data_IF_507308997197
#
_entry.id   IF_507308997197
#
_cell.length_a   1.000
_cell.length_b   1.000
_cell.length_c   1.000
_cell.angle_alpha   90.00
_cell.angle_beta   90.00
_cell.angle_gamma   90.00
#
_symmetry.space_group_name_H-M   'P 1'
#
loop_
_entity.id
_entity.type
_entity.pdbx_description
1 polymer ?
#
# COMPACT_ATOMS: atom_id res chain seq x y z
N UNK A 1 22.36 3.05 15.43
CA UNK A 1 21.47 2.63 14.75
C UNK A 1 20.37 1.74 15.46
N UNK A 2 19.50 2.03 15.04
CA UNK A 2 18.19 1.40 15.51
C UNK A 2 17.71 0.74 14.41
N UNK A 3 17.52 -0.37 15.03
CA UNK A 3 17.15 -1.24 13.28
C UNK A 3 15.59 -1.71 13.65
N UNK A 4 15.10 -1.28 12.77
CA UNK A 4 13.74 -2.00 12.84
C UNK A 4 13.00 -3.23 12.72
N UNK A 5 13.79 -4.31 12.41
CA UNK A 5 14.20 -5.66 12.58
C UNK A 5 13.58 -6.06 13.72
N UNK A 6 12.84 -5.60 15.08
CA UNK A 6 11.73 -6.36 16.12
C UNK A 6 10.42 -6.60 14.91
N UNK A 7 9.96 -5.49 14.26
CA UNK A 7 8.83 -5.83 13.70
C UNK A 7 8.66 -7.04 12.89
N UNK A 8 9.75 -7.18 11.88
CA UNK A 8 9.70 -8.31 11.05
C UNK A 8 9.57 -9.65 11.63
N UNK A 9 9.57 -9.89 12.97
CA UNK A 9 9.94 -11.27 13.90
C UNK A 9 8.64 -11.25 14.07
N UNK A 10 7.86 -10.33 14.48
CA UNK A 10 6.33 -10.46 15.40
C UNK A 10 5.36 -9.88 14.58
N UNK A 11 4.87 -9.98 13.44
CA UNK A 11 3.87 -9.08 12.83
C UNK A 11 2.28 -9.55 13.07
N UNK A 12 2.11 -10.61 14.24
CA UNK A 12 1.07 -10.85 14.28
C UNK A 12 0.90 -10.73 16.05
N UNK A 13 2.06 -9.88 16.85
CA UNK A 13 1.89 -9.11 18.16
C UNK A 13 2.09 -8.13 18.17
N UNK A 14 2.13 -7.64 17.28
CA UNK A 14 2.89 -6.09 17.19
C UNK A 14 1.33 -5.31 16.38
N UNK A 15 0.44 -5.88 15.41
CA UNK A 15 -0.52 -5.26 14.27
C UNK A 15 -1.77 -6.18 14.97
N UNK A 16 -1.98 -5.83 16.21
CA UNK A 16 -3.55 -5.78 17.35
C UNK A 16 -4.53 -5.00 16.84
N UNK A 17 -5.56 -5.75 15.84
CA UNK A 17 -6.64 -4.87 15.64
C UNK A 17 -7.39 -4.35 16.22
N UNK A 18 -7.30 -4.45 17.58
CA UNK A 18 -7.69 -3.68 18.64
C UNK A 18 -6.66 -2.64 19.37
N UNK A 19 -5.87 -2.27 18.42
CA UNK A 19 -4.78 -1.35 18.77
C UNK A 19 -4.92 -0.37 17.41
N UNK A 20 -4.94 1.63 17.49
CA UNK A 20 -4.30 1.71 16.39
C UNK A 20 -2.98 1.34 16.52
N UNK A 21 -2.01 2.12 15.48
CA UNK A 21 -1.02 1.77 14.96
C UNK A 21 -0.27 3.18 14.26
N UNK A 22 0.11 4.18 15.11
CA UNK A 22 0.99 5.38 14.40
C UNK A 22 1.49 5.26 13.19
N UNK A 23 2.10 4.18 12.85
CA UNK A 23 3.06 3.79 11.55
C UNK A 23 1.60 3.90 10.87
N UNK A 24 0.32 3.66 11.07
CA UNK A 24 -0.60 3.53 9.53
C UNK A 24 -1.19 5.24 9.41
N UNK A 25 -0.88 6.21 10.26
CA UNK A 25 -1.64 7.32 10.20
C UNK A 25 -0.35 8.25 9.84
N UNK A 26 -0.65 9.13 8.77
CA UNK A 26 0.66 10.28 8.09
C UNK A 26 0.63 11.22 9.37
N UNK A 27 -0.69 11.77 9.87
CA UNK A 27 -0.63 12.74 11.11
C UNK A 27 -0.19 12.20 12.38
N UNK A 28 0.23 10.96 12.59
CA UNK A 28 0.58 10.46 13.87
C UNK A 28 1.90 10.28 14.11
N UNK A 29 2.56 10.13 12.97
CA UNK A 29 4.17 9.33 12.39
C UNK A 29 5.31 10.17 12.23
N UNK A 30 4.92 11.50 12.74
CA UNK A 30 6.16 12.74 12.51
C UNK A 30 7.55 12.29 12.52
N UNK A 31 7.97 11.29 13.61
CA UNK A 31 9.15 10.73 13.77
C UNK A 31 9.75 9.49 12.73
N UNK A 32 8.79 8.95 12.30
CA UNK A 32 9.18 8.01 11.49
C UNK A 32 9.64 8.40 9.92
N UNK A 33 11.31 7.89 9.96
CA UNK A 33 11.71 8.11 8.85
C UNK A 33 11.64 6.83 8.09
N UNK A 34 10.96 5.68 8.04
CA UNK A 34 10.37 4.09 7.81
C UNK A 34 9.28 4.10 7.93
N UNK A 35 8.39 3.25 6.79
CA UNK A 35 7.32 2.74 6.54
C UNK A 35 7.69 1.15 6.27
N UNK A 36 6.67 0.61 7.29
CA UNK A 36 6.95 -0.78 7.10
C UNK A 36 5.58 -1.42 6.91
N UNK A 37 4.33 -0.16 6.53
CA UNK A 37 3.03 -0.83 6.79
C UNK A 37 3.04 0.21 5.90
N UNK A 38 1.44 -0.07 4.91
CA UNK A 38 0.52 0.80 4.22
C UNK A 38 0.49 2.25 5.49
N UNK A 39 0.14 3.09 4.73
CA UNK A 39 -0.22 4.26 5.49
C UNK A 39 -1.46 5.22 4.54
N UNK A 40 -2.80 5.88 5.83
CA UNK A 40 -3.69 6.59 4.87
C UNK A 40 -3.09 8.24 5.74
N UNK A 41 -4.15 9.12 5.83
CA UNK A 41 -3.37 10.19 5.78
C UNK A 41 -4.06 10.70 7.17
N UNK A 42 -5.32 10.07 7.71
CA UNK A 42 -5.40 10.12 9.47
C UNK A 42 -6.07 8.91 9.61
N UNK A 43 -6.29 8.85 11.00
CA UNK A 43 -7.26 8.23 11.70
C UNK A 43 -8.80 8.42 11.21
N UNK A 44 -9.56 9.93 11.53
CA UNK A 44 -10.22 10.39 11.23
C UNK A 44 -10.24 10.91 9.53
N UNK A 45 -11.17 10.51 8.80
CA UNK A 45 -11.32 10.50 7.24
C UNK A 45 -12.72 11.73 7.53
N UNK A 46 -12.29 12.92 6.39
CA UNK A 46 -13.72 13.67 6.22
C UNK A 46 -13.88 14.16 4.46
N UNK A 47 -13.11 13.67 4.31
CA UNK A 47 -12.94 13.45 2.79
C UNK A 47 -13.69 12.83 2.06
N UNK A 48 -14.86 12.45 1.16
CA UNK A 48 -15.47 11.31 0.46
C UNK A 48 -14.19 10.58 -0.64
N UNK A 49 -13.03 10.44 -0.29
CA UNK A 49 -11.97 9.23 -0.74
C UNK A 49 -11.00 9.42 0.48
N UNK A 50 -10.23 8.26 0.16
CA UNK A 50 -9.16 7.80 1.37
C UNK A 50 -7.89 7.71 0.14
N UNK A 51 -6.96 8.16 0.61
CA UNK A 51 -5.64 8.25 0.30
C UNK A 51 -5.13 6.99 0.90
N UNK A 52 -4.40 6.34 -0.01
CA UNK A 52 -3.61 5.08 0.74
C UNK A 52 -2.06 5.05 0.02
N UNK A 53 -1.15 4.98 0.52
CA UNK A 53 0.37 4.47 0.18
C UNK A 53 1.00 3.30 0.76
N UNK A 54 1.30 2.72 -0.09
CA UNK A 54 1.65 0.92 -0.04
C UNK A 54 3.57 1.11 -0.42
N UNK A 55 4.09 0.69 0.59
CA UNK A 55 5.82 0.81 0.41
C UNK A 55 5.59 -0.79 -0.43
N UNK A 56 6.63 -0.25 -1.58
CA UNK A 56 7.23 -1.49 -2.19
C UNK A 56 8.23 -1.85 -1.92
N UNK A 57 8.81 -2.73 -1.09
CA UNK A 57 10.11 -3.40 -0.79
C UNK A 57 11.22 -3.72 -2.01
N UNK A 58 12.68 -3.39 -1.88
CA UNK A 58 13.24 -4.40 -2.66
C UNK A 58 13.51 -5.82 -2.39
N UNK A 59 13.26 -6.50 -1.80
CA UNK A 59 13.12 -7.95 -1.29
C UNK A 59 11.95 -8.70 -2.18
N UNK A 60 11.03 -7.92 -2.22
CA UNK A 60 9.38 -8.78 -2.86
C UNK A 60 9.94 -8.24 -4.10
N UNK A 61 11.21 -8.25 -4.98
CA UNK A 61 11.48 -8.59 -6.18
C UNK A 61 11.18 -9.94 -6.64
N UNK A 62 11.90 -10.84 -6.44
CA UNK A 62 11.59 -11.84 -6.34
C UNK A 62 10.38 -13.06 -6.31
N UNK A 63 9.22 -11.86 -5.16
CA UNK A 63 8.20 -12.71 -5.30
C UNK A 63 7.21 -12.16 -6.17
N UNK A 64 7.25 -11.04 -6.56
CA UNK A 64 6.64 -9.90 -7.64
C UNK A 64 7.25 -10.80 -9.06
N UNK A 65 7.98 -11.33 -9.49
CA UNK A 65 8.39 -12.11 -10.30
C UNK A 65 7.91 -13.24 -10.53
N UNK A 66 7.17 -13.81 -10.02
CA UNK A 66 6.85 -14.99 -10.06
C UNK A 66 5.38 -14.71 -10.58
N UNK A 67 4.76 -13.70 -9.84
CA UNK A 67 3.05 -13.48 -10.01
C UNK A 67 3.38 -12.90 -12.01
N UNK A 68 4.33 -11.50 -12.06
CA UNK A 68 3.92 -11.21 -13.30
C UNK A 68 5.17 -11.14 -14.25
N UNK A 69 6.51 -12.16 -13.88
CA UNK A 69 7.43 -12.37 -14.76
C UNK A 69 8.21 -11.15 -14.66
N UNK A 70 9.08 -11.19 -15.95
CA UNK A 70 9.98 -10.03 -16.00
C UNK A 70 9.86 -9.18 -17.09
N UNK A 71 10.00 -8.10 -17.24
CA UNK A 71 10.12 -7.09 -18.62
C UNK A 71 10.92 -7.36 -19.78
N UNK A 72 10.40 -7.99 -20.65
CA UNK A 72 11.28 -7.77 -22.16
C UNK A 72 11.35 -7.11 -22.97
N UNK A 73 12.67 -6.71 -22.92
CA UNK A 73 12.77 -5.87 -23.77
C UNK A 73 12.94 -5.76 -25.29
N UNK A 74 12.25 -4.90 -26.05
CA UNK A 74 12.35 -5.19 -27.80
C UNK A 74 13.07 -4.12 -28.34
N UNK A 75 13.91 -4.98 -28.83
CA UNK A 75 15.22 -4.07 -29.73
C UNK A 75 14.93 -3.48 -30.62
N UNK A 76 13.54 -3.75 -31.53
CA UNK A 76 13.12 -2.56 -32.35
C UNK A 76 12.47 -1.73 -32.13
N UNK A 77 12.67 -0.88 -30.66
CA UNK A 77 11.88 -0.11 -30.23
C UNK A 77 12.87 1.01 -29.36
N UNK A 78 12.57 2.22 -29.73
CA UNK A 78 13.78 2.84 -28.90
C UNK A 78 13.74 3.06 -27.48
N UNK A 79 14.64 3.21 -26.51
CA UNK A 79 15.20 3.55 -25.67
C UNK A 79 14.03 4.11 -24.63
N UNK A 80 13.74 5.22 -25.03
CA UNK A 80 12.28 6.29 -24.94
C UNK A 80 10.66 5.32 -24.52
N UNK A 81 10.71 4.27 -25.96
CA UNK A 81 9.02 3.56 -25.94
C UNK A 81 9.76 2.24 -24.45
N UNK A 82 10.75 1.74 -24.61
CA UNK A 82 10.64 0.72 -23.84
C UNK A 82 11.13 1.05 -22.36
N UNK A 83 11.18 2.17 -22.04
CA UNK A 83 11.19 3.03 -20.59
C UNK A 83 9.73 2.87 -19.99
N UNK A 84 9.04 3.63 -21.39
CA UNK A 84 7.52 3.81 -20.77
C UNK A 84 6.94 2.27 -20.69
N UNK A 85 7.31 1.55 -21.29
CA UNK A 85 6.53 0.03 -21.26
C UNK A 85 6.76 -0.37 -20.02
N UNK A 86 8.14 -0.31 -19.94
CA UNK A 86 8.39 -1.34 -18.42
C UNK A 86 8.30 -0.52 -17.10
N UNK A 87 7.87 0.87 -17.55
CA UNK A 87 7.15 1.74 -16.51
C UNK A 87 5.62 1.35 -16.38
N UNK A 88 4.97 1.35 -17.54
CA UNK A 88 3.58 0.53 -17.26
C UNK A 88 3.61 -0.93 -17.15
N UNK A 89 4.46 -1.98 -16.84
CA UNK A 89 4.54 -3.15 -16.86
C UNK A 89 4.67 -3.65 -15.24
N UNK A 90 5.38 -2.39 -14.63
CA UNK A 90 5.56 -2.64 -13.55
C UNK A 90 4.61 -2.00 -12.63
N UNK A 91 4.22 -1.04 -13.26
CA UNK A 91 3.08 -0.67 -12.80
C UNK A 91 1.59 -1.60 -11.95
N UNK A 92 1.44 -2.14 -13.24
CA UNK A 92 -0.02 -2.87 -13.67
C UNK A 92 0.56 -4.25 -13.02
N UNK A 93 2.05 -4.49 -12.63
CA UNK A 93 2.42 -5.93 -11.79
C UNK A 93 1.98 -5.24 -10.60
N UNK A 94 2.59 -4.47 -9.86
CA UNK A 94 1.80 -3.76 -8.52
C UNK A 94 0.41 -4.05 -8.41
N UNK A 95 -0.10 -3.77 -9.37
CA UNK A 95 -1.80 -4.07 -9.13
C UNK A 95 -2.19 -5.26 -8.63
N UNK A 96 -1.87 -6.29 -9.85
CA UNK A 96 -2.36 -7.74 -9.53
C UNK A 96 -1.92 -8.55 -8.10
N UNK A 97 -1.39 -7.86 -7.09
CA UNK A 97 -0.90 -8.21 -5.84
C UNK A 97 -1.17 -8.03 -4.69
N UNK A 98 -1.41 -6.44 -5.05
CA UNK A 98 -1.78 -5.27 -3.43
C UNK A 98 -3.48 -5.31 -3.65
N UNK A 99 -4.13 -5.85 -2.82
CA UNK A 99 -5.49 -5.97 -3.06
C UNK A 99 -6.05 -5.38 -1.70
N UNK A 100 -7.08 -4.73 -1.95
CA UNK A 100 -8.30 -3.83 -1.12
C UNK A 100 -9.51 -4.16 -0.69
N UNK A 101 -9.52 -3.78 0.34
CA UNK A 101 -10.88 -4.61 1.14
C UNK A 101 -11.34 -3.31 1.94
N UNK A 102 -12.30 -2.86 1.84
CA UNK A 102 -13.11 -1.88 2.51
C UNK A 102 -13.80 -2.37 3.45
N UNK A 103 -14.46 -2.93 4.63
CA UNK A 103 -15.06 -3.59 5.27
C UNK A 103 -15.22 -4.85 4.73
N UNK A 104 -14.30 -5.43 4.55
CA UNK A 104 -13.96 -6.99 3.79
C UNK A 104 -14.98 -7.13 2.69
N UNK A 105 -15.22 -6.19 2.18
CA UNK A 105 -15.95 -6.33 0.54
C UNK A 105 -14.26 -5.49 -0.67
N UNK A 106 -13.94 -6.00 -1.31
CA UNK A 106 -13.10 -5.74 -2.25
C UNK A 106 -13.22 -4.50 -3.50
N UNK A 107 -12.43 -3.76 -3.46
CA UNK A 107 -12.46 -2.42 -3.93
C UNK A 107 -11.41 -2.24 -4.84
N UNK A 108 -11.90 -1.72 -6.47
CA UNK A 108 -10.86 -1.88 -7.18
C UNK A 108 -10.20 -0.26 -7.32
N UNK A 109 -8.87 -0.44 -7.58
CA UNK A 109 -7.90 0.89 -7.00
C UNK A 109 -6.73 0.56 -7.98
N UNK A 110 -7.34 2.20 -8.56
CA UNK A 110 -6.42 2.45 -9.44
C UNK A 110 -4.85 3.29 -8.98
N UNK A 111 -4.03 2.71 -9.00
CA UNK A 111 -2.63 2.59 -8.61
C UNK A 111 -1.35 3.88 -9.32
N UNK A 112 -1.09 4.91 -8.54
CA UNK A 112 0.25 5.38 -9.39
C UNK A 112 1.40 5.36 -8.49
N UNK A 113 2.77 5.24 -9.21
CA UNK A 113 3.80 4.99 -8.88
C UNK A 113 4.35 6.43 -7.38
N UNK A 114 4.72 6.53 -6.70
CA UNK A 114 4.85 7.08 -5.47
C UNK A 114 6.34 7.18 -4.86
N UNK A 115 7.04 8.34 -4.75
CA UNK A 115 8.15 8.21 -3.58
C UNK A 115 7.70 9.51 -2.75
N UNK A 116 7.50 7.92 -0.99
CA UNK A 116 7.09 8.94 -0.03
C UNK A 116 7.54 10.46 0.22
N UNK A 117 7.63 11.82 0.46
CA UNK A 117 7.98 12.85 0.47
C UNK A 117 9.07 12.77 1.68
N UNK A 118 8.51 12.40 2.72
CA UNK A 118 9.25 11.89 3.71
C UNK A 118 10.12 10.87 4.09
N UNK A 119 10.01 9.75 3.92
CA UNK A 119 10.65 8.43 4.22
C UNK A 119 11.37 8.23 3.30
N UNK A 120 11.07 9.13 1.74
CA UNK A 120 11.70 8.47 0.17
C UNK A 120 11.60 7.43 -0.12
N UNK A 121 10.81 6.22 0.65
CA UNK A 121 10.39 5.24 0.03
C UNK A 121 9.62 4.73 -1.14
N UNK A 122 10.28 3.98 -2.14
CA UNK A 122 9.19 4.07 -3.66
C UNK A 122 8.18 3.28 -3.01
N UNK A 123 6.86 3.25 -3.43
CA UNK A 123 5.12 2.92 -3.23
C UNK A 123 4.54 2.87 -5.01
N UNK A 124 3.07 2.53 -4.32
CA UNK A 124 2.12 2.89 -4.86
C UNK A 124 1.36 4.11 -4.14
N UNK A 125 0.83 4.88 -4.96
CA UNK A 125 -0.68 5.44 -4.06
C UNK A 125 -1.83 5.08 -4.65
N UNK A 126 -2.89 5.12 -4.30
CA UNK A 126 -4.23 4.83 -4.78
C UNK A 126 -5.24 5.73 -3.98
N UNK A 127 -6.54 6.05 -4.65
CA UNK A 127 -7.35 6.67 -3.97
C UNK A 127 -8.93 5.57 -4.05
N UNK A 128 -9.21 5.50 -2.74
CA UNK A 128 -10.65 4.70 -2.50
C UNK A 128 -11.52 5.60 -2.59
N UNK A 129 -12.64 5.66 -3.62
CA UNK A 129 -13.85 6.36 -3.44
C UNK A 129 -14.62 5.87 -1.76
N UNK A 130 -15.25 7.07 -1.35
CA UNK A 130 -15.92 6.98 0.15
C UNK A 130 -17.33 7.30 0.57
N UNK A 131 -17.29 7.53 -1.15
CA UNK A 131 -19.49 8.45 -1.00
C UNK A 131 -20.25 7.15 -0.44
N UNK A 132 -20.46 5.83 -0.62
CA UNK A 132 -21.29 4.47 -0.30
C UNK A 132 -20.71 3.96 1.11
N UNK A 133 -19.97 4.61 1.78
CA UNK A 133 -19.38 4.26 2.86
C UNK A 133 -20.01 4.70 4.67
N UNK A 134 -20.19 3.69 5.39
CA UNK A 134 -20.89 4.26 6.28
C UNK A 134 -20.39 5.23 7.20
N UNK A 135 -20.97 6.05 7.85
CA UNK A 135 -20.76 7.17 9.00
C UNK A 135 -19.91 6.52 9.94
N UNK A 136 -19.26 6.55 10.89
CA UNK A 136 -18.24 6.13 12.02
C UNK A 136 -17.41 5.15 11.96
N UNK A 137 -17.35 4.12 12.38
CA UNK A 137 -16.11 2.99 12.38
C UNK A 137 -15.67 2.31 11.02
N UNK A 138 -15.00 2.18 10.45
CA UNK A 138 -14.39 1.22 9.17
C UNK A 138 -13.42 0.75 9.67
N UNK A 139 -13.14 -0.40 8.23
CA UNK A 139 -11.68 -0.73 8.21
C UNK A 139 -10.95 -1.01 6.63
N UNK A 140 -10.16 -0.93 7.03
CA UNK A 140 -9.36 -1.40 5.84
C UNK A 140 -8.07 -2.14 5.84
N UNK A 141 -8.78 -3.48 4.93
CA UNK A 141 -7.56 -4.19 5.33
C UNK A 141 -6.59 -4.12 3.19
N UNK A 142 -5.10 -4.77 3.75
CA UNK A 142 -4.18 -4.13 2.75
C UNK A 142 -4.08 -5.84 2.66
N UNK A 143 -3.99 -6.47 1.36
CA UNK A 143 -3.42 -7.57 1.57
C UNK A 143 -2.67 -7.42 0.34
N UNK A 144 -1.19 -7.72 0.33
CA UNK A 144 0.02 -8.17 -0.46
C UNK A 144 -0.02 -9.32 -0.73
N UNK A 145 -0.49 -10.37 -1.86
CA UNK A 145 -0.82 -11.82 -1.91
C UNK A 145 0.20 -12.10 -3.41
N UNK A 146 1.29 -12.97 -3.01
CA UNK A 146 1.99 -13.43 -3.62
C UNK A 146 1.89 -14.56 -4.51
N UNK A 147 0.74 -15.40 -3.86
CA UNK A 147 -0.05 -16.82 -5.09
C UNK A 147 0.51 -17.79 -3.83
N UNK A 148 1.41 -18.09 -2.88
CA UNK A 148 1.92 -18.59 -2.35
C UNK A 148 1.26 -18.42 -0.69
N UNK A 149 2.21 -19.13 0.40
CA UNK A 149 1.56 -18.82 2.03
C UNK A 149 2.17 -17.55 1.93
N UNK A 150 3.36 -16.80 1.16
CA UNK A 150 3.81 -15.79 1.70
C UNK A 150 2.66 -14.48 0.86
N UNK A 151 1.35 -14.23 2.10
CA UNK A 151 1.02 -13.26 2.28
C UNK A 151 1.62 -12.15 3.01
N UNK A 152 1.39 -10.89 2.76
CA UNK A 152 1.61 -9.84 3.55
C UNK A 152 0.11 -9.17 3.94
N UNK A 153 -0.68 -9.32 5.14
CA UNK A 153 -1.42 -8.13 5.23
C UNK A 153 -1.96 -7.12 6.85
N UNK A 154 -2.23 -6.37 6.54
CA UNK A 154 -2.57 -5.42 7.78
C UNK A 154 -4.21 -4.69 7.34
N UNK A 155 -4.64 -4.30 8.80
CA UNK A 155 -5.91 -3.83 8.69
C UNK A 155 -5.75 -2.45 9.30
N UNK A 156 -6.13 -1.63 9.11
CA UNK A 156 -5.82 -0.02 9.46
C UNK A 156 -7.43 0.30 9.41
N UNK A 157 -8.12 0.68 10.94
CA UNK A 157 -9.41 1.30 11.56
C UNK A 157 -9.42 2.36 11.33
N UNK A 158 -10.49 3.30 10.91
CA UNK A 158 -10.41 4.66 10.44
C UNK A 158 -12.23 5.01 11.19
N UNK A 159 -12.07 6.42 11.01
CA UNK A 159 -13.08 6.89 11.34
C UNK A 159 -13.68 7.51 10.14
N UNK A 160 -15.16 7.70 9.63
CA UNK A 160 -15.38 8.63 8.47
C UNK A 160 -16.50 9.55 9.01
N UNK A 161 -16.06 10.69 8.76
CA UNK A 161 -17.43 11.71 9.10
C UNK A 161 -16.92 12.66 8.08
N UNK A 162 -17.93 12.50 7.00
CA UNK A 162 -17.85 13.38 5.67
C UNK A 162 -18.41 14.82 5.83
N UNK A 163 -17.61 15.71 6.04
CA UNK A 163 -17.99 16.86 5.65
C UNK A 163 -19.16 17.48 4.91
N UNK A 164 -20.41 17.83 5.17
CA UNK A 164 -21.25 18.27 4.51
C UNK A 164 -21.29 19.18 3.48
#
# INVERSE_FOLDING_TARGET
MNTNIPYLIKQEVYFDETKTYAGYYKTENEQLNFLLTPEITSDVIQANHLKIFIPIFSHEKKLREKICGTYVEDENKSKAEQRKEARLFYLNSYQKYNHILLNDEEVSVGYLKYDHPKTKQFGIVGYINLSNTAIGKNTLKIKKDYGDENTTEWTIPFQYFPKK
#
